data_IF_436253342650
#
_entry.id   IF_436253342650
#
_cell.length_a   1.000
_cell.length_b   1.000
_cell.length_c   1.000
_cell.angle_alpha   90.00
_cell.angle_beta   90.00
_cell.angle_gamma   90.00
#
_symmetry.space_group_name_H-M   'P 1'
#
loop_
_entity.id
_entity.type
_entity.pdbx_description
1 polymer ?
#
# COMPACT_ATOMS: atom_id res chain seq x y z
N UNK A 1 12.00 -1.59 -19.19
CA UNK A 1 12.83 -2.75 -18.51
C UNK A 1 12.14 -3.15 -17.30
N UNK A 2 12.69 -5.06 -16.87
CA UNK A 2 12.01 -5.17 -15.78
C UNK A 2 13.27 -5.81 -14.90
N UNK A 3 14.09 -5.49 -13.62
CA UNK A 3 14.92 -6.08 -12.87
C UNK A 3 14.41 -7.31 -11.86
N UNK A 4 14.91 -7.73 -11.21
CA UNK A 4 14.70 -8.55 -10.26
C UNK A 4 15.68 -9.27 -9.20
N UNK A 5 15.74 -8.32 -7.93
CA UNK A 5 16.71 -8.84 -7.16
C UNK A 5 16.29 -9.82 -6.33
N UNK A 6 16.35 -10.86 -6.18
CA UNK A 6 15.79 -11.76 -4.66
C UNK A 6 16.74 -12.73 -4.29
N UNK A 7 18.11 -12.14 -3.71
CA UNK A 7 19.08 -12.57 -3.53
C UNK A 7 18.98 -12.72 -2.07
N UNK A 8 18.35 -12.52 -1.19
CA UNK A 8 17.99 -12.86 0.49
C UNK A 8 19.49 -12.57 1.02
N UNK A 9 20.10 -11.83 0.80
CA UNK A 9 21.37 -10.58 1.32
C UNK A 9 21.49 -9.17 0.83
N UNK A 10 20.84 -9.01 -0.14
CA UNK A 10 21.23 -7.49 -0.75
C UNK A 10 20.77 -6.36 0.44
N UNK A 11 21.45 -6.13 1.35
CA UNK A 11 21.43 -5.21 2.31
C UNK A 11 21.84 -3.88 2.08
N UNK A 12 21.65 -2.81 2.87
CA UNK A 12 22.08 -1.49 2.56
C UNK A 12 21.10 -0.62 1.57
N UNK A 13 21.76 0.12 0.95
CA UNK A 13 20.54 0.41 0.40
C UNK A 13 20.89 0.19 -1.65
N UNK A 14 19.61 0.35 -2.47
CA UNK A 14 20.34 0.13 -3.98
C UNK A 14 20.12 1.34 -4.47
N UNK A 15 20.54 1.76 -4.99
CA UNK A 15 21.51 2.68 -5.90
C UNK A 15 20.51 2.81 -7.58
N UNK A 16 19.82 3.44 -7.77
CA UNK A 16 19.29 3.47 -8.45
C UNK A 16 19.16 4.96 -10.31
N UNK A 17 19.89 5.44 -9.15
CA UNK A 17 19.80 6.90 -9.82
C UNK A 17 19.77 6.82 -11.62
N UNK A 18 20.26 6.15 -12.40
CA UNK A 18 20.34 5.61 -13.64
C UNK A 18 19.43 5.01 -14.29
N UNK A 19 18.40 4.30 -13.44
CA UNK A 19 17.54 3.19 -14.02
C UNK A 19 15.79 4.01 -14.29
N UNK A 20 16.44 5.29 -15.08
CA UNK A 20 14.95 6.29 -15.51
C UNK A 20 14.29 5.21 -16.54
N UNK A 21 14.43 4.38 -16.83
CA UNK A 21 13.90 3.13 -18.14
C UNK A 21 12.77 2.24 -17.34
N UNK A 22 13.45 1.90 -16.23
CA UNK A 22 12.55 1.00 -14.88
C UNK A 22 11.21 0.67 -15.02
N UNK A 23 10.51 -0.37 -15.35
CA UNK A 23 9.09 -0.16 -15.60
C UNK A 23 8.69 -1.48 -14.52
N UNK A 24 9.81 -2.42 -14.27
CA UNK A 24 9.38 -3.04 -13.09
C UNK A 24 10.53 -3.60 -12.11
N UNK A 25 10.17 -3.54 -10.92
CA UNK A 25 11.24 -4.13 -9.56
C UNK A 25 11.03 -4.86 -9.32
N UNK A 26 11.30 -6.06 -9.02
CA UNK A 26 11.35 -6.77 -7.74
C UNK A 26 12.23 -6.79 -6.86
N UNK A 27 12.81 -6.47 -5.72
CA UNK A 27 13.72 -6.73 -4.40
C UNK A 27 13.22 -7.04 -3.50
N UNK A 28 12.23 -8.31 -3.19
CA UNK A 28 11.47 -8.45 -2.56
C UNK A 28 12.53 -9.95 -1.77
N UNK A 29 12.43 -10.47 -0.57
CA UNK A 29 13.27 -10.82 0.39
C UNK A 29 14.49 -10.46 0.39
N UNK A 30 14.63 -9.31 0.85
CA UNK A 30 16.28 -8.86 0.71
C UNK A 30 16.53 -8.31 2.54
N UNK A 31 17.94 -7.38 2.83
CA UNK A 31 18.13 -6.79 3.71
C UNK A 31 18.38 -5.43 3.82
N UNK A 32 17.50 -4.97 2.64
CA UNK A 32 17.11 -3.81 2.45
C UNK A 32 17.09 -2.69 3.71
N UNK A 33 17.55 -1.58 3.72
CA UNK A 33 17.12 -0.46 4.85
C UNK A 33 16.88 0.90 4.52
N UNK A 34 16.68 0.97 3.02
CA UNK A 34 16.01 2.04 2.40
C UNK A 34 15.94 1.50 1.12
N UNK A 35 15.03 2.58 0.00
CA UNK A 35 14.78 2.27 -1.41
C UNK A 35 14.70 3.27 -1.73
N UNK A 36 15.13 4.17 -2.72
CA UNK A 36 15.14 5.75 -3.70
C UNK A 36 14.59 5.13 -4.46
N UNK A 37 13.24 5.30 -5.08
CA UNK A 37 12.77 5.48 -6.20
C UNK A 37 12.38 6.41 -7.12
N UNK A 38 12.78 7.58 -6.63
CA UNK A 38 12.39 9.02 -6.89
C UNK A 38 12.58 9.43 -8.37
N UNK A 39 13.69 8.83 -9.33
CA UNK A 39 14.33 8.97 -10.54
C UNK A 39 13.45 7.78 -11.52
N UNK A 40 13.23 7.14 -10.99
CA UNK A 40 12.47 6.01 -12.01
C UNK A 40 11.34 6.03 -12.14
N UNK A 41 10.54 7.44 -13.12
CA UNK A 41 9.52 7.74 -13.31
C UNK A 41 8.45 6.77 -14.27
N UNK A 42 9.32 5.63 -14.35
CA UNK A 42 8.50 4.69 -15.60
C UNK A 42 7.70 3.46 -15.16
N UNK A 43 8.47 3.49 -13.59
CA UNK A 43 8.01 2.60 -13.05
C UNK A 43 6.10 2.55 -12.95
N UNK A 44 6.01 1.05 -13.29
CA UNK A 44 4.36 0.27 -13.52
C UNK A 44 4.36 -0.72 -12.08
N UNK A 45 5.58 -1.49 -11.92
CA UNK A 45 5.13 -2.22 -10.66
C UNK A 45 6.32 -2.41 -9.67
N UNK A 46 6.16 -2.33 -8.21
CA UNK A 46 7.21 -2.72 -7.92
C UNK A 46 7.05 -3.55 -6.39
N UNK A 47 7.63 -4.67 -6.35
CA UNK A 47 7.62 -5.28 -5.30
C UNK A 47 9.13 -5.04 -3.97
N UNK A 48 8.57 -4.53 -3.39
CA UNK A 48 9.81 -4.76 -1.77
C UNK A 48 9.94 -5.31 -0.76
N UNK A 49 8.58 -6.21 -0.93
CA UNK A 49 8.13 -6.55 0.57
C UNK A 49 9.05 -7.80 1.23
N UNK A 50 9.41 -8.27 2.24
CA UNK A 50 10.38 -8.79 2.88
C UNK A 50 11.61 -8.21 2.95
N UNK A 51 11.88 -7.01 3.41
CA UNK A 51 13.03 -6.27 3.27
C UNK A 51 13.08 -5.46 4.74
N UNK A 52 13.73 -4.78 5.28
CA UNK A 52 13.82 -4.04 6.36
C UNK A 52 13.50 -2.06 6.59
N UNK A 53 12.98 -1.98 5.36
CA UNK A 53 12.61 -0.60 4.88
C UNK A 53 11.88 0.36 5.91
N UNK A 54 13.15 1.23 6.37
CA UNK A 54 12.36 2.31 7.59
C UNK A 54 12.14 3.39 6.54
N UNK A 55 12.62 3.41 5.43
CA UNK A 55 12.33 4.48 4.37
C UNK A 55 12.03 4.04 2.77
N UNK A 56 10.77 4.26 2.26
CA UNK A 56 10.93 3.93 0.53
C UNK A 56 10.54 5.09 0.14
N UNK A 57 10.74 6.21 -0.79
CA UNK A 57 10.81 7.12 -2.08
C UNK A 57 10.41 6.64 -3.10
N UNK A 58 9.08 6.69 -3.54
CA UNK A 58 8.37 6.88 -4.74
C UNK A 58 7.75 8.04 -5.50
N UNK A 59 8.22 7.91 -6.88
CA UNK A 59 7.33 9.40 -7.40
C UNK A 59 6.69 9.07 -9.30
N UNK A 60 6.80 7.73 -9.64
CA UNK A 60 6.18 7.64 -10.86
C UNK A 60 4.72 7.66 -10.53
N UNK A 61 4.14 8.56 -11.38
CA UNK A 61 2.71 8.91 -11.38
C UNK A 61 1.89 7.23 -12.28
N UNK A 62 2.64 6.62 -13.15
CA UNK A 62 2.17 5.38 -13.54
C UNK A 62 2.00 4.28 -13.11
N UNK A 63 2.92 4.35 -11.84
CA UNK A 63 2.79 3.30 -10.39
C UNK A 63 1.28 2.55 -10.91
N UNK A 64 1.48 1.51 -10.89
CA UNK A 64 -0.37 0.55 -10.71
C UNK A 64 0.10 -0.30 -9.59
N UNK A 65 1.55 -0.93 -9.61
CA UNK A 65 0.99 -1.80 -8.10
C UNK A 65 2.09 -1.67 -7.38
N UNK A 66 1.82 -1.53 -6.21
CA UNK A 66 2.79 -1.38 -4.93
C UNK A 66 2.86 -2.33 -4.38
N UNK A 67 3.94 -3.20 -4.06
CA UNK A 67 3.83 -4.14 -2.69
C UNK A 67 5.30 -3.93 -1.41
N UNK A 68 4.97 -3.46 -0.37
CA UNK A 68 5.62 -2.25 0.35
C UNK A 68 5.68 -3.78 1.29
N UNK A 69 5.01 -4.69 1.51
CA UNK A 69 4.36 -5.33 2.85
C UNK A 69 5.78 -5.87 3.53
N UNK A 70 5.73 -6.43 4.80
CA UNK A 70 6.88 -6.84 5.78
C UNK A 70 7.91 -5.87 5.84
N UNK A 71 7.86 -4.56 6.53
CA UNK A 71 8.77 -3.47 6.55
C UNK A 71 8.64 -3.41 7.65
N UNK A 72 9.62 -2.05 7.41
CA UNK A 72 9.45 -1.13 9.29
C UNK A 72 9.20 0.64 8.87
N UNK A 73 8.65 0.56 7.37
CA UNK A 73 7.77 1.71 7.52
C UNK A 73 7.19 2.69 8.50
N UNK A 74 7.15 3.56 8.95
CA UNK A 74 6.54 4.11 9.69
C UNK A 74 5.82 5.29 9.41
N UNK A 75 6.27 5.62 7.89
CA UNK A 75 5.66 6.52 7.12
C UNK A 75 5.81 6.47 5.88
N UNK A 76 4.63 6.65 5.32
CA UNK A 76 4.43 6.18 3.38
C UNK A 76 4.06 7.68 2.84
N UNK A 77 4.69 8.13 2.10
CA UNK A 77 4.37 9.32 1.10
C UNK A 77 3.85 8.71 0.04
N UNK A 78 2.60 8.46 -0.77
CA UNK A 78 2.27 8.13 -2.10
C UNK A 78 1.00 9.35 -2.86
N UNK A 79 1.59 10.76 -2.64
CA UNK A 79 0.58 11.17 -3.23
C UNK A 79 1.48 11.91 -4.46
N UNK A 80 2.94 11.36 -5.04
CA UNK A 80 3.30 11.27 -6.47
C UNK A 80 2.63 9.86 -7.13
N UNK A 81 1.73 8.92 -7.00
CA UNK A 81 1.90 7.88 -7.25
C UNK A 81 0.12 7.74 -7.49
N UNK A 82 -0.75 8.51 -8.75
CA UNK A 82 -1.91 9.09 -8.46
C UNK A 82 -2.52 7.96 -9.43
N UNK A 83 -1.78 7.11 -10.18
CA UNK A 83 -2.30 6.10 -10.77
C UNK A 83 -2.43 4.49 -10.08
N UNK A 84 -2.10 4.72 -8.84
CA UNK A 84 -2.12 3.19 -7.85
C UNK A 84 -3.23 2.54 -8.01
N UNK A 85 -3.57 0.81 -8.33
CA UNK A 85 -4.69 0.71 -8.53
C UNK A 85 -4.36 -0.71 -7.42
N UNK A 86 -3.57 -0.82 -7.02
CA UNK A 86 -3.25 -2.18 -5.79
C UNK A 86 -1.93 -1.39 -4.52
N UNK A 87 -2.62 -1.52 -3.64
CA UNK A 87 -1.66 -1.27 -2.98
C UNK A 87 -1.54 -2.04 -1.40
N UNK A 88 -0.09 -3.03 -1.21
CA UNK A 88 -0.01 -3.76 0.22
C UNK A 88 1.36 -3.38 0.74
N UNK A 89 0.91 -2.60 1.95
CA UNK A 89 1.75 -1.90 2.69
C UNK A 89 1.49 -2.62 4.23
N UNK A 90 0.70 -3.72 4.09
CA UNK A 90 0.51 -4.58 5.28
C UNK A 90 1.69 -4.89 6.48
N UNK A 91 2.09 -5.08 7.68
CA UNK A 91 2.89 -5.60 8.26
C UNK A 91 4.20 -4.53 7.94
N UNK A 92 3.59 -3.53 8.62
CA UNK A 92 4.65 -1.84 8.99
C UNK A 92 4.35 -1.36 10.27
N UNK A 93 4.87 -0.39 10.32
CA UNK A 93 4.54 0.21 11.65
C UNK A 93 3.99 2.09 11.39
N UNK A 94 3.15 1.99 10.46
CA UNK A 94 2.33 2.98 9.91
C UNK A 94 1.14 3.76 11.40
N UNK A 95 1.49 4.53 11.54
CA UNK A 95 0.42 5.32 12.39
C UNK A 95 -0.45 6.13 11.74
N UNK A 96 -0.26 6.56 10.65
CA UNK A 96 -0.82 7.23 9.56
C UNK A 96 -0.86 6.68 7.86
N UNK A 97 -1.59 6.62 7.11
CA UNK A 97 -1.78 6.42 5.74
C UNK A 97 -2.90 7.45 4.71
N UNK A 98 -2.43 8.41 4.05
CA UNK A 98 -3.19 9.47 3.49
C UNK A 98 -3.41 8.74 1.93
N UNK A 99 -4.49 8.34 1.51
CA UNK A 99 -4.50 7.99 -0.13
C UNK A 99 -5.64 9.06 -0.84
N UNK A 100 -6.39 10.11 -0.14
CA UNK A 100 -6.81 11.07 -1.11
C UNK A 100 -6.51 11.59 -2.46
N UNK A 101 -4.85 11.17 -2.67
CA UNK A 101 -4.51 11.70 -4.12
C UNK A 101 -4.13 9.95 -5.20
N UNK A 102 -4.99 9.14 -4.36
CA UNK A 102 -4.76 7.78 -5.33
C UNK A 102 -6.34 7.49 -5.36
N UNK A 103 -6.90 7.58 -6.39
CA UNK A 103 -8.57 7.49 -6.54
C UNK A 103 -8.57 6.27 -7.72
N UNK A 104 -7.67 5.76 -8.14
CA UNK A 104 -7.79 4.59 -9.07
C UNK A 104 -7.31 3.56 -8.13
N UNK A 105 -7.20 3.33 -6.71
CA UNK A 105 -6.88 2.11 -5.94
C UNK A 105 -8.30 1.43 -6.15
N UNK A 106 -8.24 0.15 -6.18
CA UNK A 106 -9.19 -1.41 -6.45
C UNK A 106 -8.62 -2.32 -5.21
N UNK A 107 -7.59 -2.16 -4.59
CA UNK A 107 -7.33 -2.72 -3.85
C UNK A 107 -6.57 -2.21 -2.85
N UNK A 108 -6.37 -2.22 -1.48
CA UNK A 108 -5.73 -1.69 -0.03
C UNK A 108 -5.72 -3.04 1.00
N UNK A 109 -4.29 -3.27 1.01
CA UNK A 109 -3.90 -4.13 2.13
C UNK A 109 -3.23 -3.12 3.03
N UNK A 110 -3.28 -2.71 4.50
CA UNK A 110 -3.04 -1.94 5.29
C UNK A 110 -2.89 -2.78 6.36
N UNK A 111 -3.01 -4.04 6.77
CA UNK A 111 -3.24 -4.87 7.64
C UNK A 111 -2.31 -5.02 8.32
N UNK A 112 -1.91 -5.41 9.59
CA UNK A 112 -0.90 -4.88 10.77
C UNK A 112 -0.01 -3.82 10.75
N UNK A 113 -0.74 -2.60 11.08
CA UNK A 113 -0.07 -1.86 11.24
C UNK A 113 -0.62 -1.10 12.82
N UNK A 114 -0.86 0.40 12.58
CA UNK A 114 -0.77 1.45 14.10
C UNK A 114 -1.84 1.91 13.68
N UNK A 115 -2.47 1.99 12.46
CA UNK A 115 -3.69 3.13 11.70
C UNK A 115 -4.77 3.19 12.85
N UNK A 116 -5.34 4.44 13.16
CA UNK A 116 -6.06 4.95 14.03
C UNK A 116 -7.33 5.46 13.46
N UNK A 117 -7.00 6.18 12.31
CA UNK A 117 -8.15 6.92 11.35
C UNK A 117 -7.50 6.07 10.04
N UNK A 118 -8.55 5.51 8.52
CA UNK A 118 -8.40 5.71 7.38
C UNK A 118 -9.93 6.10 6.80
N UNK A 119 -8.84 7.01 5.62
CA UNK A 119 -10.26 8.20 5.09
C UNK A 119 -9.92 7.38 3.88
N UNK A 120 -11.28 7.02 3.25
CA UNK A 120 -11.83 6.34 1.86
C UNK A 120 -12.18 7.29 0.99
N UNK A 121 -12.78 8.23 1.36
CA UNK A 121 -14.12 8.88 0.48
C UNK A 121 -13.61 9.37 -0.34
N UNK A 122 -12.09 9.12 -1.24
CA UNK A 122 -11.95 9.54 -2.72
C UNK A 122 -11.17 8.38 -3.33
N UNK A 123 -11.05 7.02 -2.61
CA UNK A 123 -11.17 6.00 -3.41
C UNK A 123 -12.49 5.38 -3.52
N UNK A 124 -13.26 5.63 -4.51
CA UNK A 124 -14.68 5.37 -4.61
C UNK A 124 -15.17 3.80 -5.61
N UNK A 125 -13.55 3.84 -6.05
CA UNK A 125 -13.22 2.56 -6.70
C UNK A 125 -13.10 0.90 -6.21
N UNK A 126 -12.54 1.23 -4.76
CA UNK A 126 -12.40 0.48 -3.79
C UNK A 126 -13.36 -1.00 -4.10
N UNK A 127 -12.27 -2.36 -4.29
CA UNK A 127 -13.83 -3.02 -4.23
C UNK A 127 -12.92 -4.23 -3.18
N UNK A 128 -11.38 -4.48 -2.19
CA UNK A 128 -11.12 -5.44 -1.91
C UNK A 128 -10.62 -4.03 -0.76
N UNK A 129 -11.11 -4.35 0.81
CA UNK A 129 -9.95 -3.83 1.80
C UNK A 129 -9.75 -4.72 2.83
N UNK A 130 -8.24 -4.79 3.12
CA UNK A 130 -7.62 -5.65 4.32
C UNK A 130 -7.34 -4.38 5.33
N UNK A 131 -8.22 -3.96 6.44
CA UNK A 131 -7.12 -3.25 7.05
C UNK A 131 -7.23 -3.87 8.83
N UNK A 132 -7.35 -5.01 9.27
CA UNK A 132 -7.35 -5.73 9.93
C UNK A 132 -6.16 -5.22 10.78
N UNK A 133 -6.31 -5.67 12.13
CA UNK A 133 -5.03 -5.42 13.10
C UNK A 133 -4.27 -4.18 12.91
N UNK A 134 -5.27 -3.19 13.01
CA UNK A 134 -4.91 -1.69 13.61
C UNK A 134 -5.62 -1.23 14.54
N UNK A 135 -5.84 -0.10 14.49
CA UNK A 135 -6.23 0.71 16.08
C UNK A 135 -7.53 1.51 15.41
N UNK A 136 -8.47 0.96 14.24
CA UNK A 136 -9.24 2.16 13.55
C UNK A 136 -10.72 2.25 15.09
N UNK A 137 -10.61 3.10 15.07
CA UNK A 137 -12.28 3.48 16.05
C UNK A 137 -13.48 3.74 15.21
N UNK A 138 -13.23 4.37 14.06
CA UNK A 138 -14.24 4.15 13.15
C UNK A 138 -13.99 3.88 11.59
N UNK A 139 -14.84 3.36 10.99
CA UNK A 139 -14.25 3.23 9.76
C UNK A 139 -15.62 3.54 8.81
N UNK A 140 -15.68 4.38 7.49
CA UNK A 140 -16.79 4.76 7.44
C UNK A 140 -16.23 4.45 5.62
N UNK A 141 -17.72 3.94 5.01
CA UNK A 141 -17.23 3.10 3.90
C UNK A 141 -18.53 3.28 2.78
N UNK A 142 -19.14 4.19 3.48
CA UNK A 142 -20.10 4.99 2.35
C UNK A 142 -20.10 5.24 1.31
N UNK A 143 -18.98 5.14 1.01
CA UNK A 143 -18.82 6.17 -0.57
C UNK A 143 -18.05 4.80 -1.01
N UNK A 144 -17.56 3.64 -0.83
CA UNK A 144 -16.47 2.71 -1.47
C UNK A 144 -18.30 1.60 -1.56
N UNK A 145 -18.93 2.18 -2.39
CA UNK A 145 -20.08 1.10 -2.64
C UNK A 145 -20.21 -0.03 -3.65
N UNK A 146 -18.70 -0.18 -4.40
CA UNK A 146 -18.36 -0.84 -5.04
C UNK A 146 -17.73 -2.41 -4.36
N UNK A 147 -17.73 -2.17 -2.99
CA UNK A 147 -16.40 -3.02 -1.92
C UNK A 147 -17.45 -4.41 -1.99
N UNK A 148 -16.75 -5.29 -2.36
CA UNK A 148 -17.05 -6.91 -2.34
C UNK A 148 -15.67 -7.70 -1.32
N UNK A 149 -14.77 -7.28 -0.86
CA UNK A 149 -14.19 -7.75 0.07
C UNK A 149 -13.29 -7.45 1.30
N UNK A 150 -13.66 -7.45 2.45
CA UNK A 150 -13.38 -6.56 3.63
C UNK A 150 -13.42 -7.39 4.57
N UNK A 151 -11.66 -7.47 5.00
CA UNK A 151 -11.51 -7.73 6.49
C UNK A 151 -11.13 -6.39 7.60
N UNK A 152 -11.53 -6.78 8.65
CA UNK A 152 -11.70 -5.38 9.39
C UNK A 152 -11.17 -5.95 11.18
N UNK A 153 -11.35 -7.45 11.07
CA UNK A 153 -11.18 -8.02 12.77
C UNK A 153 -9.66 -7.06 13.65
N UNK A 154 -9.98 -7.11 14.96
CA UNK A 154 -8.73 -6.76 15.19
C UNK A 154 -8.26 -5.34 15.52
N UNK A 155 -9.55 -4.54 14.86
CA UNK A 155 -9.51 -3.38 15.47
C UNK A 155 -10.01 -2.82 16.41
N UNK A 156 -10.56 -1.43 16.84
CA UNK A 156 -11.41 -0.66 18.10
C UNK A 156 -12.70 -0.18 17.86
N UNK A 157 -13.11 -0.93 16.35
CA UNK A 157 -14.51 0.06 16.07
C UNK A 157 -15.75 -1.23 17.06
N UNK A 158 -16.60 0.55 17.40
CA UNK A 158 -17.53 -0.09 18.13
C UNK A 158 -18.93 -0.58 17.35
N UNK A 159 -18.52 0.27 16.25
CA UNK A 159 -20.40 0.33 15.20
C UNK A 159 -19.36 0.15 13.53
N UNK A 160 -20.45 -0.36 12.50
CA UNK A 160 -19.96 -0.45 11.48
C UNK A 160 -21.52 -0.51 10.33
N UNK A 161 -21.40 1.07 9.67
CA UNK A 161 -23.04 0.71 9.09
C UNK A 161 -21.91 0.25 7.24
N UNK A 162 -22.92 -0.59 7.04
CA UNK A 162 -22.17 -1.26 5.50
C UNK A 162 -23.89 -1.20 4.65
N UNK A 163 -24.44 -0.36 5.12
CA UNK A 163 -25.94 -0.25 4.25
C UNK A 163 -25.71 0.12 2.99
N UNK A 164 -24.97 0.84 2.25
CA UNK A 164 -24.43 0.86 1.25
C UNK A 164 -23.22 0.35 0.06
N UNK A 165 -22.97 -0.52 0.99
CA UNK A 165 -22.01 -2.00 0.68
C UNK A 165 -22.63 -2.99 0.10
N UNK A 166 -23.21 -2.71 -1.00
CA UNK A 166 -24.06 -4.08 -1.84
C UNK A 166 -23.54 -4.88 -2.74
N UNK A 167 -22.84 -4.98 -2.76
CA UNK A 167 -21.87 -5.79 -3.38
C UNK A 167 -20.70 -6.56 -2.39
N UNK A 168 -20.71 -6.43 -1.47
CA UNK A 168 -20.21 -7.19 -0.01
C UNK A 168 -20.27 -8.60 -0.27
N UNK A 169 -19.64 -9.52 -0.78
CA UNK A 169 -19.99 -11.05 -1.05
C UNK A 169 -18.85 -11.70 0.67
N UNK A 170 -17.60 -11.37 1.02
CA UNK A 170 -17.23 -11.54 2.10
C UNK A 170 -17.11 -11.01 3.26
N UNK A 171 -17.01 -11.00 4.14
CA UNK A 171 -16.96 -10.41 5.65
C UNK A 171 -16.03 -10.91 6.67
N UNK A 172 -14.96 -10.35 6.95
CA UNK A 172 -13.97 -10.87 8.10
C UNK A 172 -13.82 -9.82 8.83
#
# INVERSE_FOLDING_TARGET
MNMILMTRNLSDSLKLENFHNLEKLNCCYNLLTSLDLSNCFRLEEINCSENKLIRLTTNSHILKILDCSKNHLSSLNLDGNKGLVELSCSFNQLDELSLVKNNDLTMINCSSNHLSNLDLNENVKLRQLYCSWNKLERLNLSKNINLEDLTRHNNLLTSLDLSQNSQLTELK
#
